data_IF_322437595830
#
_entry.id   IF_322437595830
#
_cell.length_a   1.000
_cell.length_b   1.000
_cell.length_c   1.000
_cell.angle_alpha   90.00
_cell.angle_beta   90.00
_cell.angle_gamma   90.00
#
_symmetry.space_group_name_H-M   'P 1'
#
loop_
_entity.id
_entity.type
_entity.pdbx_description
1 polymer ?
#
# COMPACT_ATOMS: atom_id res chain seq x y z
N UNK A 1 63.03 16.48 -40.92
CA UNK A 1 62.19 17.37 -40.63
C UNK A 1 60.82 17.22 -41.25
N UNK A 2 60.17 16.71 -39.53
CA UNK A 2 58.35 16.08 -39.34
C UNK A 2 58.26 17.56 -38.54
N UNK A 3 56.56 17.41 -39.19
CA UNK A 3 56.00 18.54 -38.75
C UNK A 3 55.06 17.96 -37.58
N UNK A 4 55.59 18.98 -35.93
CA UNK A 4 54.68 18.32 -35.17
C UNK A 4 53.16 19.00 -35.00
N UNK A 5 52.32 18.04 -34.19
CA UNK A 5 50.91 17.52 -34.61
C UNK A 5 50.55 18.25 -33.34
N UNK A 6 49.73 18.88 -33.58
CA UNK A 6 48.69 19.67 -32.19
C UNK A 6 48.34 18.84 -30.87
N UNK A 7 49.22 18.83 -30.04
CA UNK A 7 48.64 18.10 -28.42
C UNK A 7 47.16 18.47 -28.23
N UNK A 8 46.84 17.59 -28.28
CA UNK A 8 45.05 18.02 -27.58
C UNK A 8 45.28 17.83 -26.16
N UNK A 9 45.47 18.68 -25.51
CA UNK A 9 45.11 18.80 -23.86
C UNK A 9 43.53 18.15 -23.64
N UNK A 10 43.36 17.06 -23.19
CA UNK A 10 42.22 16.67 -22.16
C UNK A 10 41.64 17.89 -21.79
N UNK A 11 40.27 18.11 -21.33
CA UNK A 11 39.90 19.62 -20.00
C UNK A 11 39.93 18.46 -19.03
N UNK A 12 40.85 19.10 -17.99
CA UNK A 12 40.73 18.71 -16.24
C UNK A 12 39.58 19.15 -15.82
N UNK A 13 38.88 17.68 -15.98
CA UNK A 13 37.69 17.94 -14.80
C UNK A 13 38.10 18.10 -13.57
N UNK A 14 38.42 18.83 -13.01
CA UNK A 14 38.10 19.63 -11.52
C UNK A 14 37.25 18.48 -11.05
N UNK A 15 36.94 17.64 -9.85
CA UNK A 15 36.38 17.60 -8.93
C UNK A 15 36.02 18.63 -8.19
N UNK A 16 34.84 18.88 -8.04
CA UNK A 16 34.77 20.08 -6.92
C UNK A 16 35.38 19.58 -5.42
N UNK A 17 35.91 20.67 -4.93
CA UNK A 17 36.74 20.55 -3.30
C UNK A 17 35.51 19.95 -2.40
N UNK A 18 35.79 18.85 -1.64
CA UNK A 18 35.55 18.03 -0.72
C UNK A 18 34.41 19.33 -0.01
N UNK A 19 35.02 20.36 0.54
CA UNK A 19 34.85 21.63 1.19
C UNK A 19 33.50 22.07 0.73
N UNK A 20 33.43 22.02 -0.18
CA UNK A 20 32.20 23.03 -1.35
C UNK A 20 30.79 21.66 -1.19
N UNK A 21 31.37 20.70 -1.11
CA UNK A 21 29.88 19.79 -1.32
C UNK A 21 29.83 19.39 -0.04
N UNK A 22 30.58 19.37 1.20
CA UNK A 22 29.73 19.38 2.46
C UNK A 22 29.28 20.77 3.16
N UNK A 23 29.42 22.30 3.12
CA UNK A 23 28.55 23.59 2.54
C UNK A 23 27.83 23.36 1.65
N UNK A 24 27.24 22.92 0.74
CA UNK A 24 26.25 22.64 -0.27
C UNK A 24 25.52 21.72 0.70
N UNK A 25 25.85 20.32 0.92
CA UNK A 25 24.98 19.24 1.95
C UNK A 25 24.35 20.00 3.44
N UNK A 26 24.95 20.73 4.15
CA UNK A 26 24.90 21.53 5.09
C UNK A 26 23.89 22.67 5.13
N UNK A 27 23.98 23.31 3.54
CA UNK A 27 22.78 24.37 3.46
C UNK A 27 21.83 23.81 3.44
N UNK A 28 21.62 22.24 2.76
CA UNK A 28 20.26 21.34 2.13
C UNK A 28 19.89 21.00 2.93
N UNK A 29 20.60 20.61 4.43
CA UNK A 29 19.83 19.95 5.52
C UNK A 29 19.58 21.14 6.02
N UNK A 30 19.91 22.53 6.23
CA UNK A 30 19.24 23.51 7.27
C UNK A 30 17.93 24.22 6.45
N UNK A 31 17.91 24.09 5.03
CA UNK A 31 17.11 24.65 4.05
C UNK A 31 15.74 23.36 4.10
N UNK A 32 16.19 22.29 4.93
CA UNK A 32 15.14 21.31 5.03
C UNK A 32 14.39 21.46 6.22
N UNK A 33 15.47 21.32 7.41
CA UNK A 33 14.63 22.12 8.86
C UNK A 33 13.76 23.41 8.59
N UNK A 34 14.10 24.86 8.41
CA UNK A 34 13.84 25.82 7.94
C UNK A 34 12.26 25.47 7.14
N UNK A 35 12.03 24.70 6.22
CA UNK A 35 10.70 24.57 5.45
C UNK A 35 10.08 23.85 6.45
N UNK A 36 10.90 22.43 7.28
CA UNK A 36 9.79 21.72 8.51
C UNK A 36 9.61 22.87 9.39
N UNK A 37 10.17 24.04 9.73
CA UNK A 37 9.73 24.91 10.69
C UNK A 37 8.58 25.94 10.39
N UNK A 38 8.73 25.97 8.84
CA UNK A 38 7.69 26.80 8.65
C UNK A 38 6.38 26.45 8.21
N UNK A 39 6.10 25.16 8.69
CA UNK A 39 4.76 24.28 8.25
C UNK A 39 3.41 25.64 9.05
N UNK A 40 2.39 25.43 7.54
CA UNK A 40 1.20 25.93 8.06
C UNK A 40 0.45 24.82 8.80
N UNK A 41 0.27 25.43 10.30
CA UNK A 41 -0.58 24.24 10.72
C UNK A 41 -2.03 24.22 10.52
N UNK A 42 -2.28 24.94 10.35
CA UNK A 42 -4.00 25.29 10.05
C UNK A 42 -4.35 23.92 8.89
N UNK A 43 -3.92 24.04 7.02
CA UNK A 43 -3.64 23.05 6.00
C UNK A 43 -3.54 21.34 6.35
N UNK A 44 -2.26 21.50 7.22
CA UNK A 44 -1.98 20.34 7.93
C UNK A 44 -3.09 19.85 8.95
N UNK A 45 -3.20 20.45 10.10
CA UNK A 45 -4.41 20.22 10.78
C UNK A 45 -6.00 19.20 9.85
N UNK A 46 -5.88 20.36 9.07
CA UNK A 46 -7.29 19.91 8.08
C UNK A 46 -6.74 18.92 6.95
N UNK A 47 -5.81 18.85 6.18
CA UNK A 47 -5.45 17.74 5.50
C UNK A 47 -5.45 16.27 6.13
N UNK A 48 -4.82 16.47 7.65
CA UNK A 48 -4.92 14.94 8.49
C UNK A 48 -6.60 14.70 8.93
N UNK A 49 -7.10 15.45 9.14
CA UNK A 49 -8.67 15.66 9.32
C UNK A 49 -9.25 14.96 7.96
N UNK A 50 -9.07 15.72 7.00
CA UNK A 50 -9.68 15.06 5.82
C UNK A 50 -9.38 13.32 5.53
N UNK A 51 -7.84 13.35 5.95
CA UNK A 51 -7.49 11.95 5.53
C UNK A 51 -8.02 10.43 6.78
N UNK A 52 -8.03 10.97 8.02
CA UNK A 52 -9.06 10.61 8.98
C UNK A 52 -10.45 10.25 8.13
N UNK A 53 -11.06 11.20 7.67
CA UNK A 53 -12.42 11.05 7.09
C UNK A 53 -11.97 9.87 5.67
N UNK A 54 -11.34 10.25 4.83
CA UNK A 54 -10.79 9.05 4.33
C UNK A 54 -10.85 7.74 4.50
N UNK A 55 -9.91 7.09 5.67
CA UNK A 55 -9.73 6.35 6.14
C UNK A 55 -10.82 5.59 6.92
N UNK A 56 -11.49 6.50 7.52
CA UNK A 56 -13.00 5.56 8.09
C UNK A 56 -14.08 5.61 7.13
N UNK A 57 -14.26 6.14 5.76
CA UNK A 57 -15.29 6.48 5.06
C UNK A 57 -14.71 4.81 4.83
N UNK A 58 -13.58 4.46 4.12
CA UNK A 58 -13.06 3.58 3.30
C UNK A 58 -13.40 2.05 4.43
N UNK A 59 -13.33 2.37 5.70
CA UNK A 59 -13.47 1.42 6.45
C UNK A 59 -15.00 1.16 6.21
N UNK A 60 -15.82 2.01 6.40
CA UNK A 60 -17.09 1.95 5.86
C UNK A 60 -17.21 0.96 4.73
N UNK A 61 -17.10 1.36 3.66
CA UNK A 61 -17.39 0.58 2.46
C UNK A 61 -16.57 -0.77 2.72
N UNK A 62 -15.52 -1.34 3.62
CA UNK A 62 -15.08 -2.30 4.05
C UNK A 62 -16.20 -3.14 4.38
N UNK A 63 -16.84 -2.59 5.63
CA UNK A 63 -17.53 -2.87 6.35
C UNK A 63 -18.97 -3.24 5.31
N UNK A 64 -19.82 -3.01 4.48
CA UNK A 64 -20.58 -3.07 4.02
C UNK A 64 -20.08 -4.49 2.81
N UNK A 65 -18.51 -4.64 2.76
CA UNK A 65 -17.91 -5.96 1.94
C UNK A 65 -18.33 -7.19 3.22
N UNK A 66 -18.31 -6.72 4.07
CA UNK A 66 -18.34 -8.33 5.08
C UNK A 66 -19.53 -7.96 5.45
N UNK A 67 -20.46 -7.31 5.98
CA UNK A 67 -21.93 -7.45 6.03
C UNK A 67 -22.77 -8.05 4.66
N UNK A 68 -22.28 -8.50 3.70
CA UNK A 68 -22.63 -8.90 2.57
C UNK A 68 -22.42 -10.55 2.60
N UNK A 69 -20.86 -10.68 2.83
CA UNK A 69 -20.08 -12.42 3.02
C UNK A 69 -21.04 -12.48 3.98
N UNK A 70 -21.51 -12.36 5.47
CA UNK A 70 -21.42 -12.25 6.70
C UNK A 70 -23.06 -11.86 7.10
N UNK A 71 -24.15 -12.05 6.13
CA UNK A 71 -25.41 -11.66 6.87
C UNK A 71 -26.44 -11.38 7.83
N UNK A 72 -25.68 -13.22 8.49
CA UNK A 72 -26.55 -13.55 9.60
C UNK A 72 -25.61 -13.20 10.81
N UNK A 73 -24.24 -12.32 10.73
CA UNK A 73 -23.73 -12.59 11.85
C UNK A 73 -23.55 -10.74 12.32
N UNK A 74 -23.88 -10.78 13.92
CA UNK A 74 -23.83 -9.12 13.71
C UNK A 74 -22.33 -8.85 14.94
N UNK A 75 -22.03 -7.76 14.06
CA UNK A 75 -20.56 -7.41 14.02
C UNK A 75 -20.45 -5.94 14.12
N UNK A 76 -20.26 -5.19 14.96
CA UNK A 76 -20.63 -3.74 14.71
C UNK A 76 -19.77 -2.99 14.27
N UNK A 77 -19.47 -1.72 13.40
CA UNK A 77 -19.02 -1.62 12.73
C UNK A 77 -17.45 -1.11 13.15
N UNK A 78 -17.31 -0.27 14.23
CA UNK A 78 -16.22 0.19 15.23
C UNK A 78 -14.90 -0.90 15.57
N UNK A 79 -15.57 -1.91 14.94
CA UNK A 79 -14.01 -3.43 15.18
C UNK A 79 -13.78 -3.25 13.72
N UNK A 80 -14.45 -3.09 12.51
CA UNK A 80 -13.42 -3.29 11.50
C UNK A 80 -13.01 -1.96 11.26
N UNK A 81 -13.83 -0.48 11.51
CA UNK A 81 -13.19 0.70 11.99
C UNK A 81 -11.65 0.48 12.46
N UNK A 82 -11.71 -0.03 13.64
CA UNK A 82 -10.18 -0.25 14.30
C UNK A 82 -9.58 -1.27 13.80
N UNK A 83 -10.04 -2.61 13.20
CA UNK A 83 -8.78 -3.18 12.64
C UNK A 83 -8.32 -2.27 11.06
N UNK A 84 -8.83 -1.98 10.42
CA UNK A 84 -8.83 -1.00 8.89
C UNK A 84 -7.62 -0.08 9.67
N UNK A 85 -7.52 0.66 10.56
CA UNK A 85 -6.50 1.73 11.39
C UNK A 85 -5.66 1.25 11.48
N UNK A 86 -5.72 -0.08 12.28
CA UNK A 86 -4.87 -0.66 12.92
C UNK A 86 -4.05 -0.97 12.06
N UNK A 87 -3.96 -1.77 10.69
CA UNK A 87 -3.49 -2.11 9.57
C UNK A 87 -2.94 -1.31 8.77
N UNK A 88 -3.61 0.02 8.46
CA UNK A 88 -2.99 1.49 8.13
C UNK A 88 -1.60 1.89 8.58
N UNK A 89 -1.87 1.88 9.59
CA UNK A 89 -1.21 2.12 10.78
C UNK A 89 0.57 1.30 10.90
N UNK A 90 0.45 0.06 11.28
CA UNK A 90 0.97 -0.69 11.07
C UNK A 90 1.34 -1.30 9.45
N UNK A 91 0.95 -0.91 8.22
CA UNK A 91 1.58 -0.46 7.18
C UNK A 91 2.78 0.36 7.14
N UNK A 92 2.59 1.70 8.14
CA UNK A 92 3.87 2.43 7.62
C UNK A 92 5.18 1.98 8.13
N UNK A 93 5.07 0.85 9.26
CA UNK A 93 5.96 0.78 10.42
C UNK A 93 6.45 -0.56 10.01
N UNK A 94 5.42 -1.60 9.51
CA UNK A 94 6.01 -2.95 9.09
C UNK A 94 6.08 -3.41 7.83
N UNK A 95 7.42 -3.39 6.91
CA UNK A 95 7.32 -3.71 5.38
C UNK A 95 6.47 -4.88 5.13
N UNK A 96 6.37 -4.86 3.56
CA UNK A 96 5.65 -5.85 3.16
C UNK A 96 4.59 -5.92 3.43
N UNK A 97 3.62 -4.93 3.68
CA UNK A 97 2.12 -4.98 4.27
C UNK A 97 1.99 -5.63 5.28
N UNK A 98 2.78 -5.86 6.61
CA UNK A 98 2.83 -6.64 7.66
C UNK A 98 1.05 -6.06 8.24
N UNK A 99 0.43 -4.88 7.92
CA UNK A 99 -0.62 -4.95 8.99
C UNK A 99 -1.23 -4.95 8.13
N UNK A 100 -1.45 -5.41 6.66
CA UNK A 100 -2.50 -6.12 5.94
C UNK A 100 -3.28 -7.65 6.63
N UNK A 101 -1.72 -8.42 6.96
CA UNK A 101 -2.29 -9.37 8.14
C UNK A 101 -2.63 -9.34 9.21
N UNK A 102 -2.47 -8.20 9.74
CA UNK A 102 -3.09 -7.87 11.30
C UNK A 102 -4.65 -7.46 10.49
N UNK A 103 -5.28 -6.99 9.56
CA UNK A 103 -6.48 -6.15 9.53
C UNK A 103 -7.44 -7.83 9.47
N UNK A 104 -6.46 -8.49 8.63
CA UNK A 104 -7.07 -10.02 8.44
C UNK A 104 -7.22 -10.47 10.11
N UNK A 105 -6.50 -10.92 11.01
CA UNK A 105 -6.56 -10.89 11.78
C UNK A 105 -7.53 -10.41 13.44
N UNK A 106 -7.54 -9.08 12.74
CA UNK A 106 -8.38 -8.64 13.93
C UNK A 106 -10.05 -8.54 13.25
N UNK A 107 -10.39 -8.29 11.95
CA UNK A 107 -11.13 -8.65 11.31
C UNK A 107 -12.10 -10.16 11.80
N UNK A 108 -11.02 -11.10 11.87
CA UNK A 108 -11.65 -12.74 11.63
C UNK A 108 -11.81 -12.68 13.07
N UNK A 109 -11.42 -11.79 13.92
CA UNK A 109 -11.56 -11.96 15.85
C UNK A 109 -12.80 -11.61 16.02
N UNK A 110 -13.32 -10.51 14.96
CA UNK A 110 -14.27 -9.54 15.14
C UNK A 110 -15.82 -10.21 14.76
N UNK A 111 -16.10 -10.67 13.72
CA UNK A 111 -17.25 -11.75 13.22
C UNK A 111 -17.13 -12.85 13.62
N UNK A 112 -18.12 -13.66 14.45
CA UNK A 112 -18.35 -14.83 14.76
C UNK A 112 -18.04 -15.72 13.12
N UNK A 113 -18.03 -17.12 13.50
CA UNK A 113 -18.05 -18.10 12.20
C UNK A 113 -17.98 -17.83 10.80
N UNK A 114 -16.52 -16.67 11.42
CA UNK A 114 -15.81 -16.20 10.08
C UNK A 114 -14.49 -17.36 9.34
N UNK A 115 -14.19 -17.14 8.66
CA UNK A 115 -12.62 -18.08 8.02
C UNK A 115 -11.95 -16.70 7.05
N UNK A 116 -10.45 -17.48 7.44
CA UNK A 116 -9.29 -16.54 7.13
C UNK A 116 -9.71 -16.42 5.27
N UNK A 117 -10.02 -17.39 4.82
CA UNK A 117 -9.85 -17.43 3.45
C UNK A 117 -11.14 -16.15 2.43
N UNK A 118 -12.09 -16.34 3.03
CA UNK A 118 -13.68 -15.52 3.29
C UNK A 118 -13.32 -13.75 3.14
N UNK A 119 -12.47 -13.64 4.69
CA UNK A 119 -11.82 -12.17 4.80
C UNK A 119 -10.83 -11.99 4.09
N UNK A 120 -9.36 -12.90 3.86
CA UNK A 120 -8.74 -12.57 2.88
C UNK A 120 -9.34 -12.21 1.43
N UNK A 121 -10.14 -13.10 1.06
CA UNK A 121 -10.77 -12.41 -0.37
C UNK A 121 -11.20 -11.67 -0.19
N UNK A 122 -11.95 -11.09 0.55
CA UNK A 122 -12.97 -9.69 0.75
C UNK A 122 -12.07 -8.30 0.38
N UNK A 123 -10.80 -8.76 0.61
CA UNK A 123 -10.00 -7.48 0.14
C UNK A 123 -9.27 -7.19 -1.06
N UNK A 124 -10.25 -8.20 -2.24
CA UNK A 124 -10.05 -8.24 -3.54
C UNK A 124 -11.12 -7.06 -3.95
N UNK A 125 -12.34 -7.15 -3.44
CA UNK A 125 -13.62 -6.20 -3.56
C UNK A 125 -13.14 -4.96 -3.14
N UNK A 126 -12.09 -4.33 -2.54
CA UNK A 126 -11.47 -3.29 -2.39
C UNK A 126 -10.58 -3.21 -3.65
N UNK A 127 -10.05 -3.60 -3.68
CA UNK A 127 -8.85 -3.80 -4.86
C UNK A 127 -9.54 -3.64 -6.66
N UNK A 128 -10.44 -4.13 -6.70
CA UNK A 128 -11.23 -3.70 -7.82
C UNK A 128 -11.63 -2.27 -8.11
N UNK A 129 -11.80 -1.49 -6.84
CA UNK A 129 -11.66 0.23 -7.02
C UNK A 129 -10.83 0.67 -7.15
N UNK A 130 -9.69 0.11 -6.52
CA UNK A 130 -8.58 0.93 -6.58
C UNK A 130 -7.41 0.30 -7.94
N UNK A 131 -8.07 -0.34 -8.58
CA UNK A 131 -7.15 -0.91 -9.58
C UNK A 131 -7.97 0.30 -10.98
N UNK A 132 -9.25 0.20 -10.77
CA UNK A 132 -9.65 1.30 -11.43
C UNK A 132 -9.47 2.54 -11.49
N UNK A 133 -9.30 3.31 -10.06
CA UNK A 133 -8.48 4.40 -9.67
C UNK A 133 -6.91 4.50 -10.12
N UNK A 134 -6.27 3.64 -9.87
CA UNK A 134 -4.97 3.38 -10.35
C UNK A 134 -4.66 3.88 -11.88
N UNK A 135 -5.71 3.03 -12.84
CA UNK A 135 -5.69 3.17 -14.40
C UNK A 135 -5.64 4.62 -14.21
N UNK A 136 -6.71 5.43 -13.84
CA UNK A 136 -6.68 6.99 -14.51
C UNK A 136 -5.49 7.63 -14.39
N UNK A 137 -5.17 7.57 -12.71
CA UNK A 137 -3.75 8.38 -12.10
C UNK A 137 -2.78 8.06 -12.71
N UNK A 138 -2.21 6.77 -13.25
CA UNK A 138 -1.20 5.67 -14.00
C UNK A 138 -1.32 6.31 -15.36
N UNK A 139 -2.71 6.72 -16.17
CA UNK A 139 -2.77 7.14 -17.36
C UNK A 139 -1.90 8.52 -17.06
N UNK A 140 -2.52 9.56 -16.34
CA UNK A 140 -2.32 11.00 -15.76
C UNK A 140 -0.34 11.24 -15.91
N UNK A 141 -0.39 10.13 -14.79
CA UNK A 141 1.35 9.60 -14.68
C UNK A 141 2.06 9.40 -16.07
N UNK A 142 1.83 8.98 -16.64
CA UNK A 142 2.15 8.63 -17.77
C UNK A 142 2.44 9.78 -18.65
N UNK A 143 0.90 10.67 -18.87
CA UNK A 143 1.22 11.92 -19.70
C UNK A 143 2.41 13.01 -19.31
N UNK A 144 2.26 12.77 -18.31
CA UNK A 144 2.86 13.71 -16.88
C UNK A 144 4.79 13.57 -17.33
N UNK A 145 5.51 12.01 -17.48
CA UNK A 145 6.25 11.54 -17.88
C UNK A 145 6.86 11.49 -16.71
N UNK A 146 6.00 11.09 -15.88
CA UNK A 146 6.62 10.88 -13.89
C UNK A 146 7.31 9.21 -14.64
N UNK A 147 7.35 8.10 -15.62
CA UNK A 147 7.67 6.85 -14.99
C UNK A 147 8.91 7.25 -15.69
N UNK A 148 9.86 6.17 -14.85
CA UNK A 148 11.40 5.89 -15.34
C UNK A 148 11.14 5.56 -16.83
N UNK A 149 12.55 6.26 -17.56
CA UNK A 149 12.51 6.29 -19.34
C UNK A 149 12.58 4.62 -19.40
N UNK A 150 11.97 3.81 -20.12
CA UNK A 150 12.17 2.55 -20.17
C UNK A 150 13.54 2.43 -20.65
N UNK A 151 13.86 0.74 -19.90
CA UNK A 151 15.23 0.40 -20.36
C UNK A 151 15.40 0.54 -21.94
N UNK A 152 16.54 0.86 -22.33
CA UNK A 152 17.09 0.81 -23.86
C UNK A 152 16.94 -1.30 -24.41
N UNK A 153 15.77 -1.58 -24.77
CA UNK A 153 15.76 -3.16 -25.15
C UNK A 153 16.76 -3.30 -26.13
N UNK A 154 17.59 -1.96 -26.79
CA UNK A 154 18.69 -2.54 -28.07
C UNK A 154 19.79 -3.04 -27.59
N UNK A 155 20.09 -2.97 -26.26
CA UNK A 155 21.41 -3.12 -25.38
C UNK A 155 21.05 -4.72 -24.76
N UNK A 156 19.80 -5.43 -25.09
CA UNK A 156 19.75 -6.50 -24.49
C UNK A 156 20.71 -7.49 -25.32
N UNK A 157 21.65 -8.08 -24.54
CA UNK A 157 22.42 -9.45 -24.91
C UNK A 157 21.35 -10.62 -24.29
N UNK A 158 20.94 -11.73 -25.20
CA UNK A 158 19.73 -12.21 -24.96
C UNK A 158 20.34 -13.38 -24.16
N UNK A 159 19.55 -13.58 -22.68
CA UNK A 159 19.87 -14.68 -21.96
C UNK A 159 21.39 -15.31 -21.16
N UNK A 160 22.17 -13.82 -20.56
CA UNK A 160 23.01 -13.55 -19.70
C UNK A 160 22.04 -13.47 -18.02
N UNK A 161 22.32 -14.29 -17.35
CA UNK A 161 22.11 -14.10 -15.70
C UNK A 161 22.56 -12.82 -15.25
N UNK A 162 23.86 -12.39 -15.55
CA UNK A 162 24.25 -11.51 -15.04
C UNK A 162 23.39 -10.01 -16.01
N UNK A 163 22.45 -10.52 -16.34
CA UNK A 163 21.29 -9.29 -17.38
C UNK A 163 20.30 -9.16 -15.67
N UNK A 164 19.95 -10.49 -15.07
CA UNK A 164 18.97 -10.55 -13.79
C UNK A 164 19.28 -9.64 -13.20
N UNK A 165 20.88 -9.73 -12.61
CA UNK A 165 21.52 -9.23 -11.75
C UNK A 165 21.67 -7.65 -11.62
N UNK A 166 21.93 -7.29 -13.09
CA UNK A 166 22.17 -5.60 -13.51
C UNK A 166 20.81 -4.72 -14.12
N UNK A 167 19.27 -5.92 -13.92
CA UNK A 167 18.26 -4.98 -13.74
C UNK A 167 17.54 -5.90 -13.18
N UNK A 168 17.46 -5.16 -11.48
CA UNK A 168 16.71 -5.94 -10.46
C UNK A 168 15.13 -5.61 -10.90
N UNK A 169 14.93 -4.86 -11.06
CA UNK A 169 13.38 -4.55 -11.70
C UNK A 169 12.72 -5.40 -12.60
N UNK A 170 13.35 -5.82 -13.80
CA UNK A 170 12.88 -7.06 -14.54
C UNK A 170 13.40 -8.34 -13.32
N UNK A 171 14.32 -8.53 -13.16
CA UNK A 171 14.43 -10.01 -12.41
C UNK A 171 12.92 -9.47 -11.02
N UNK A 172 12.69 -8.73 -10.26
CA UNK A 172 11.71 -8.28 -9.27
C UNK A 172 10.16 -8.83 -10.05
N UNK A 173 9.74 -8.13 -11.49
CA UNK A 173 8.69 -8.13 -11.93
C UNK A 173 8.82 -9.78 -12.90
N UNK A 174 9.56 -10.62 -13.28
CA UNK A 174 9.69 -11.84 -13.73
C UNK A 174 9.19 -13.41 -12.54
N UNK A 175 9.72 -12.82 -11.23
CA UNK A 175 9.89 -13.54 -10.28
C UNK A 175 8.76 -13.35 -10.00
N UNK A 176 8.15 -12.23 -9.76
CA UNK A 176 6.99 -11.81 -9.05
C UNK A 176 5.74 -12.65 -10.24
N UNK A 177 5.77 -12.56 -11.39
CA UNK A 177 4.58 -12.99 -12.68
C UNK A 177 4.84 -14.38 -12.22
N UNK A 178 6.41 -14.95 -11.92
CA UNK A 178 6.31 -16.84 -12.10
C UNK A 178 5.54 -17.13 -10.72
N UNK A 179 5.91 -16.15 -9.70
CA UNK A 179 4.89 -16.93 -8.34
C UNK A 179 3.72 -16.51 -8.27
N UNK A 180 3.51 -15.77 -9.10
CA UNK A 180 1.64 -15.31 -9.30
C UNK A 180 1.48 -16.45 -10.23
N UNK A 181 2.41 -17.07 -11.02
CA UNK A 181 1.67 -18.14 -12.41
C UNK A 181 1.80 -19.59 -11.22
N UNK A 182 2.68 -19.44 -10.44
CA UNK A 182 3.00 -21.01 -9.71
C UNK A 182 1.67 -20.83 -8.86
N UNK A 183 1.16 -19.96 -7.94
CA UNK A 183 0.71 -19.38 -6.86
C UNK A 183 -1.25 -20.11 -8.16
N UNK A 184 -1.33 -19.28 -8.37
CA UNK A 184 -2.35 -19.44 -9.75
C UNK A 184 -2.56 -20.99 -10.18
N UNK A 185 -1.68 -21.36 -10.85
CA UNK A 185 -1.56 -22.83 -10.76
C UNK A 185 -1.58 -24.04 -9.99
N UNK A 186 -1.04 -23.48 -8.73
CA UNK A 186 -1.23 -24.63 -7.58
C UNK A 186 -2.76 -24.11 -6.76
N UNK A 187 -3.58 -23.29 -7.17
CA UNK A 187 -4.52 -23.10 -6.52
C UNK A 187 -5.81 -23.60 -7.77
N UNK A 188 -5.10 -24.32 -8.75
CA UNK A 188 -6.06 -24.56 -9.78
C UNK A 188 -6.03 -26.21 -10.32
N UNK A 189 -4.92 -26.77 -9.15
CA UNK A 189 -4.34 -28.22 -9.70
C UNK A 189 -4.76 -29.10 -8.18
N UNK A 190 -5.32 -28.14 -6.64
CA UNK A 190 -5.41 -28.64 -5.68
C UNK A 190 -7.05 -28.75 -5.44
N UNK A 191 -7.00 -30.17 -5.19
CA UNK A 191 -9.01 -30.88 -5.47
C UNK A 191 -8.97 -31.10 -4.08
N UNK A 192 -8.31 -30.33 -3.22
CA UNK A 192 -9.27 -30.36 -1.86
C UNK A 192 -9.72 -28.79 -1.82
N UNK A 193 -9.79 -28.28 -3.00
CA UNK A 193 -10.52 -26.79 -3.05
C UNK A 193 -11.91 -26.45 -2.97
N UNK A 194 -12.82 -27.20 -3.23
CA UNK A 194 -14.18 -26.94 -3.37
C UNK A 194 -14.62 -26.01 -1.87
N UNK A 195 -14.35 -26.58 -0.52
CA UNK A 195 -14.51 -25.85 0.59
C UNK A 195 -14.02 -24.37 0.37
N UNK A 196 -12.74 -24.49 0.19
CA UNK A 196 -11.87 -22.85 -0.07
C UNK A 196 -12.17 -22.09 -0.92
N UNK A 197 -12.88 -23.07 -2.65
CA UNK A 197 -13.31 -21.68 -3.23
C UNK A 197 -14.92 -21.43 -3.02
N UNK A 198 -15.44 -22.03 -2.33
CA UNK A 198 -16.57 -21.20 -1.31
C UNK A 198 -16.35 -20.51 -0.34
N UNK A 199 -15.45 -20.52 0.62
CA UNK A 199 -15.43 -19.48 1.38
C UNK A 199 -14.38 -18.21 0.82
N UNK A 200 -13.71 -18.43 -0.04
CA UNK A 200 -13.24 -17.52 -1.00
C UNK A 200 -14.46 -16.61 -2.04
N UNK A 201 -15.45 -17.45 -2.28
CA UNK A 201 -16.35 -17.03 -3.03
C UNK A 201 -17.62 -16.23 -2.45
N UNK A 202 -17.86 -16.38 -0.77
CA UNK A 202 -18.45 -15.98 0.06
C UNK A 202 -17.64 -14.05 0.47
N UNK A 203 -16.11 -14.11 0.35
CA UNK A 203 -15.81 -12.84 0.63
C UNK A 203 -16.21 -12.05 -0.62
N UNK A 204 -16.63 -12.32 -1.72
CA UNK A 204 -16.42 -11.53 -3.19
C UNK A 204 -17.86 -11.50 -3.40
N UNK A 205 -18.67 -12.03 -2.65
CA UNK A 205 -20.52 -12.28 -2.94
C UNK A 205 -20.91 -11.17 -3.46
N UNK A 206 -20.67 -9.73 -2.67
CA UNK A 206 -21.12 -8.38 -3.12
C UNK A 206 -20.87 -7.91 -4.73
N UNK A 207 -20.16 -8.54 -5.39
CA UNK A 207 -19.75 -8.50 -6.11
C UNK A 207 -20.32 -9.11 -7.65
N UNK A 208 -21.42 -10.09 -7.39
CA UNK A 208 -22.64 -10.40 -7.86
C UNK A 208 -23.64 -9.63 -7.77
N UNK A 209 -23.80 -8.96 -6.85
CA UNK A 209 -24.91 -7.73 -6.73
C UNK A 209 -24.31 -6.66 -7.25
N UNK A 210 -24.30 -6.40 -8.45
CA UNK A 210 -23.82 -4.89 -9.38
C UNK A 210 -24.09 -3.83 -8.67
N UNK A 211 -25.72 -3.90 -8.56
CA UNK A 211 -26.57 -2.14 -7.93
C UNK A 211 -25.81 -2.35 -6.53
N UNK A 212 -25.74 -3.16 -5.71
CA UNK A 212 -25.39 -3.24 -4.14
C UNK A 212 -23.94 -2.79 -4.39
N UNK A 213 -22.70 -3.43 -5.09
CA UNK A 213 -21.25 -3.08 -5.10
C UNK A 213 -21.17 -1.44 -5.42
N UNK A 214 -21.62 -1.24 -6.67
CA UNK A 214 -22.14 0.22 -6.60
C UNK A 214 -22.01 1.31 -5.86
N UNK A 215 -23.52 1.11 -5.34
CA UNK A 215 -23.91 1.93 -4.04
C UNK A 215 -23.25 1.67 -2.37
N UNK A 216 -22.99 0.83 -2.15
CA UNK A 216 -22.54 0.31 -0.72
C UNK A 216 -20.90 0.61 -0.75
N UNK A 217 -20.38 0.13 -2.19
CA UNK A 217 -18.50 -0.08 -2.45
C UNK A 217 -18.17 0.72 -2.73
N UNK A 218 -18.79 0.86 -4.19
CA UNK A 218 -17.79 1.70 -5.06
C UNK A 218 -17.99 3.51 -4.73
N UNK A 219 -19.07 3.48 -5.05
CA UNK A 219 -19.53 5.27 -4.31
C UNK A 219 -18.97 5.59 -2.97
N UNK A 220 -19.18 5.15 -2.44
CA UNK A 220 -18.38 4.75 -0.46
C UNK A 220 -17.01 4.93 -0.54
N UNK A 221 -16.26 4.38 -1.61
CA UNK A 221 -14.92 4.32 -2.07
C UNK A 221 -15.05 5.89 -2.91
N UNK A 222 -15.45 6.12 -3.45
CA UNK A 222 -15.18 7.26 -4.43
C UNK A 222 -15.42 8.50 -3.74
N UNK A 223 -16.47 8.72 -2.73
CA UNK A 223 -16.62 9.57 -1.93
C UNK A 223 -15.31 9.95 -0.43
N UNK A 224 -14.70 8.85 -0.21
CA UNK A 224 -13.36 8.49 0.20
C UNK A 224 -12.17 8.97 -0.19
N UNK A 225 -12.12 8.46 -1.42
CA UNK A 225 -11.68 9.52 -2.63
C UNK A 225 -10.96 10.72 -2.94
N UNK A 226 -12.98 11.12 -2.98
CA UNK A 226 -12.35 12.88 -2.82
C UNK A 226 -11.84 13.50 -1.84
N UNK A 227 -12.03 13.04 -0.61
CA UNK A 227 -11.76 13.09 1.06
C UNK A 227 -9.97 13.20 0.70
N UNK A 228 -9.20 12.01 0.20
CA UNK A 228 -8.06 11.71 0.19
C UNK A 228 -6.97 12.59 -0.81
N UNK A 229 -7.76 13.12 -2.27
CA UNK A 229 -7.72 13.60 -2.52
C UNK A 229 -7.19 15.69 -2.18
N UNK A 230 -8.42 15.78 -1.41
CA UNK A 230 -8.63 16.82 -1.15
C UNK A 230 -6.99 17.05 0.47
N UNK A 231 -7.02 15.99 1.00
CA UNK A 231 -6.28 15.41 1.82
C UNK A 231 -4.53 16.04 1.75
N UNK A 232 -4.38 15.30 0.64
CA UNK A 232 -3.16 15.62 -0.33
C UNK A 232 -3.08 17.12 -1.18
N UNK A 233 -4.13 17.66 -1.37
CA UNK A 233 -4.35 19.50 -1.56
C UNK A 233 -3.76 20.11 -0.45
N UNK A 234 -4.14 19.90 0.69
CA UNK A 234 -3.92 20.66 2.06
C UNK A 234 -2.93 20.68 2.37
N UNK A 235 -2.03 18.98 2.51
CA UNK A 235 -0.92 18.84 2.66
C UNK A 235 0.05 19.41 1.71
N UNK A 236 0.04 19.59 0.38
CA UNK A 236 0.72 20.14 -0.66
C UNK A 236 1.24 21.81 -0.26
N UNK A 237 -0.54 22.15 0.31
CA UNK A 237 -0.37 23.90 0.66
C UNK A 237 0.24 24.12 2.75
N UNK A 238 0.22 23.08 3.29
CA UNK A 238 1.17 23.07 4.40
C UNK A 238 2.06 22.80 4.51
N UNK A 239 2.87 22.71 3.27
CA UNK A 239 4.42 22.75 3.31
C UNK A 239 5.08 23.47 1.96
N UNK A 240 4.03 24.36 1.61
CA UNK A 240 4.24 25.59 0.63
C UNK A 240 4.66 25.24 -0.54
N UNK A 241 3.96 23.94 -0.89
CA UNK A 241 4.27 23.20 -2.34
C UNK A 241 3.59 23.53 -3.52
N UNK A 242 1.94 24.20 -3.12
CA UNK A 242 1.02 24.75 -3.73
C UNK A 242 -0.02 23.26 -4.03
N UNK A 243 -1.18 23.44 -3.17
CA UNK A 243 -2.25 22.21 -3.73
C UNK A 243 -3.06 23.03 -5.38
N UNK A 244 -2.91 21.89 -5.81
CA UNK A 244 -3.54 21.96 -7.29
C UNK A 244 -3.99 20.62 -7.73
N UNK A 245 -4.96 20.68 -8.59
CA UNK A 245 -5.93 18.85 -9.12
C UNK A 245 -4.71 18.62 -9.94
N UNK A 246 -3.61 19.23 -10.61
CA UNK A 246 -2.52 18.75 -11.04
C UNK A 246 -1.34 18.11 -10.09
N UNK A 247 -0.78 18.90 -9.59
CA UNK A 247 -0.01 18.91 -7.75
C UNK A 247 -0.50 17.15 -7.59
N UNK A 248 -1.86 17.23 -6.80
CA UNK A 248 -2.29 16.37 -6.54
C UNK A 248 -2.07 14.93 -7.27
N UNK A 249 -2.41 14.94 -8.13
CA UNK A 249 -2.62 14.06 -9.64
C UNK A 249 -1.13 13.43 -9.47
N UNK A 250 -0.11 14.24 -9.86
CA UNK A 250 1.28 13.82 -9.78
C UNK A 250 2.06 13.06 -8.48
N UNK A 251 1.56 13.63 -7.23
CA UNK A 251 1.66 13.13 -5.65
C UNK A 251 0.72 11.42 -5.54
N UNK A 252 0.06 11.52 -6.44
CA UNK A 252 -0.87 10.20 -5.87
C UNK A 252 -0.67 9.30 -7.24
N UNK A 253 -0.44 9.68 -8.29
CA UNK A 253 0.93 9.08 -9.53
C UNK A 253 1.87 8.38 -8.37
N UNK A 254 2.96 9.17 -7.93
CA UNK A 254 4.49 8.80 -7.41
C UNK A 254 3.51 8.19 -6.34
N UNK A 255 2.80 7.85 -5.42
CA UNK A 255 2.36 7.27 -4.46
C UNK A 255 2.24 6.14 -5.51
N UNK A 256 1.34 5.14 -6.52
CA UNK A 256 0.56 4.17 -6.72
C UNK A 256 1.72 3.88 -7.32
N UNK A 257 3.10 4.25 -8.09
CA UNK A 257 4.80 3.56 -8.46
C UNK A 257 4.97 3.46 -6.96
N UNK A 258 5.60 3.83 -6.02
CA UNK A 258 6.04 3.48 -5.21
C UNK A 258 5.23 2.24 -4.24
N UNK A 259 4.16 1.99 -4.48
CA UNK A 259 3.67 1.49 -3.66
C UNK A 259 3.73 -0.12 -4.40
N UNK A 260 4.35 -0.04 -5.83
CA UNK A 260 4.72 -1.64 -6.46
C UNK A 260 6.26 -2.17 -5.63
N UNK A 261 7.05 -1.33 -5.18
CA UNK A 261 7.85 -1.87 -4.19
C UNK A 261 7.72 -2.21 -3.19
N UNK A 262 7.44 -3.66 -2.90
CA UNK A 262 7.15 -3.90 -1.27
C UNK A 262 8.21 -4.23 -0.55
N UNK A 263 9.64 -3.60 -0.39
CA UNK A 263 10.29 -3.83 0.44
C UNK A 263 10.50 -2.81 1.66
N UNK A 264 10.37 -1.38 1.13
CA UNK A 264 10.24 -0.25 2.02
C UNK A 264 8.76 0.19 2.41
N UNK A 265 9.45 0.44 3.69
CA UNK A 265 7.85 0.59 4.77
C UNK A 265 7.03 1.90 3.98
N UNK A 266 5.85 1.69 3.36
CA UNK A 266 5.43 3.22 2.87
C UNK A 266 5.58 3.84 1.43
N UNK A 267 6.65 3.03 0.67
CA UNK A 267 7.74 3.72 0.13
C UNK A 267 8.72 4.18 0.11
N UNK A 268 8.81 4.35 1.50
CA UNK A 268 9.88 4.96 1.65
C UNK A 268 11.07 5.11 1.07
N UNK A 269 11.80 6.21 0.53
CA UNK A 269 12.83 6.13 -0.59
C UNK A 269 12.57 6.41 -1.65
N UNK A 270 12.06 5.49 -2.63
CA UNK A 270 11.35 5.56 -3.72
C UNK A 270 10.97 6.79 -4.18
N UNK A 271 9.66 7.09 -3.54
CA UNK A 271 8.56 7.90 -3.74
C UNK A 271 9.18 9.01 -3.28
N UNK A 272 10.39 10.10 -2.17
CA UNK A 272 10.99 10.56 -1.93
C UNK A 272 11.58 11.01 -3.30
N UNK A 273 12.65 10.22 -3.98
CA UNK A 273 13.27 10.36 -5.03
C UNK A 273 12.38 10.91 -6.33
N UNK A 274 11.02 10.45 -6.65
CA UNK A 274 10.02 10.53 -7.35
C UNK A 274 9.87 11.73 -6.86
N UNK A 275 9.06 12.21 -6.13
CA UNK A 275 8.56 13.32 -5.81
C UNK A 275 9.40 14.71 -6.19
N UNK A 276 10.81 14.62 -5.40
CA UNK A 276 11.53 15.76 -6.23
C UNK A 276 11.44 15.67 -7.31
N UNK A 277 11.88 14.40 -8.17
CA UNK A 277 12.48 14.37 -9.59
C UNK A 277 11.12 15.24 -10.02
N UNK A 278 9.63 14.70 -9.63
CA UNK A 278 8.63 15.30 -10.43
C UNK A 278 8.41 16.64 -10.47
N UNK A 279 8.77 17.23 -9.70
CA UNK A 279 8.10 18.74 -9.24
C UNK A 279 9.94 19.51 -9.55
N UNK A 280 11.07 18.72 -10.37
CA UNK A 280 11.66 19.87 -10.52
C UNK A 280 11.69 20.89 -11.06
N UNK A 281 11.83 22.13 -11.03
CA UNK A 281 11.46 23.23 -11.94
C UNK A 281 9.98 23.99 -11.15
N UNK A 282 9.42 23.04 -10.68
CA UNK A 282 7.49 23.95 -10.26
C UNK A 282 8.34 24.28 -8.36
N UNK A 283 8.80 23.51 -7.92
CA UNK A 283 9.38 24.25 -6.43
C UNK A 283 10.60 23.64 -5.86
N UNK A 284 11.17 24.57 -5.00
CA UNK A 284 12.36 24.47 -4.54
C UNK A 284 12.56 22.62 -3.86
N UNK A 285 13.99 22.29 -4.12
CA UNK A 285 14.22 20.56 -3.95
C UNK A 285 13.86 20.55 -2.75
N UNK A 286 14.55 21.47 -1.66
CA UNK A 286 14.15 21.23 -0.33
C UNK A 286 12.73 21.35 0.31
N UNK A 287 12.14 22.28 -0.26
CA UNK A 287 10.79 22.09 -0.07
C UNK A 287 9.78 20.95 -0.18
N UNK A 288 10.25 20.24 -1.34
CA UNK A 288 9.69 18.98 -2.13
C UNK A 288 9.99 18.35 -1.56
N UNK A 289 11.16 18.03 -0.93
CA UNK A 289 12.05 16.86 -0.01
C UNK A 289 11.62 17.10 1.10
N UNK A 290 11.02 17.89 1.88
CA UNK A 290 10.48 18.21 3.27
C UNK A 290 8.82 17.97 3.07
N UNK A 291 8.40 18.12 2.15
CA UNK A 291 6.86 17.81 1.72
C UNK A 291 7.38 16.41 1.77
N UNK A 292 7.79 15.68 1.31
CA UNK A 292 7.61 14.33 0.61
C UNK A 292 8.06 13.33 1.96
N UNK A 293 8.91 13.93 2.67
CA UNK A 293 8.84 13.63 4.29
C UNK A 293 8.29 13.73 5.30
N UNK A 294 8.55 15.18 5.11
CA UNK A 294 7.27 15.60 6.35
C UNK A 294 5.83 14.52 6.21
N UNK A 295 4.84 14.97 5.03
CA UNK A 295 3.70 14.59 4.47
C UNK A 295 3.75 12.81 5.36
N UNK A 296 4.96 11.95 4.76
CA UNK A 296 4.87 10.37 5.10
C UNK A 296 5.14 10.52 6.94
N UNK A 297 5.66 11.34 7.41
CA UNK A 297 5.51 11.46 8.79
C UNK A 297 4.70 11.43 9.21
N UNK A 298 3.37 12.77 9.00
CA UNK A 298 2.83 12.91 9.66
C UNK A 298 1.40 11.52 9.63
N UNK A 299 1.23 11.60 8.17
CA UNK A 299 0.34 10.46 8.02
C UNK A 299 0.65 9.06 8.63
N UNK A 300 1.86 8.74 8.72
CA UNK A 300 2.39 7.49 9.29
C UNK A 300 2.28 7.71 11.30
N UNK A 301 3.03 8.82 11.79
CA UNK A 301 2.83 9.09 12.97
C UNK A 301 1.00 8.95 13.49
N UNK A 302 0.06 9.92 12.50
CA UNK A 302 -1.35 10.14 12.97
C UNK A 302 -1.79 8.47 12.89
N UNK A 303 -1.71 8.02 11.78
CA UNK A 303 -2.24 6.96 11.45
C UNK A 303 -1.64 5.67 12.70
N UNK A 304 -0.53 5.79 12.79
CA UNK A 304 -0.15 4.59 13.65
C UNK A 304 -0.56 5.07 15.12
N UNK A 305 -0.80 6.22 15.36
CA UNK A 305 -1.10 6.36 16.82
C UNK A 305 -3.02 6.20 17.13
N UNK A 306 -3.71 6.26 16.06
CA UNK A 306 -5.21 5.79 16.16
C UNK A 306 -4.82 4.44 15.85
N UNK A 307 -4.58 4.13 14.88
CA UNK A 307 -4.33 2.26 14.85
C UNK A 307 -3.96 1.54 16.19
N UNK A 308 -3.27 2.00 16.59
CA UNK A 308 -2.48 1.59 18.35
C UNK A 308 -3.42 1.59 19.55
N UNK A 309 -4.03 3.31 19.61
CA UNK A 309 -5.17 3.67 20.27
C UNK A 309 -6.33 2.65 20.01
N UNK A 310 -6.99 2.09 18.65
CA UNK A 310 -7.43 1.18 18.19
C UNK A 310 -7.82 0.12 18.76
N UNK A 311 -6.40 -0.49 18.56
CA UNK A 311 -5.77 -2.01 19.40
C UNK A 311 -6.07 -2.04 21.08
N UNK A 312 -5.70 -0.79 21.31
CA UNK A 312 -6.04 -0.51 23.02
C UNK A 312 -7.67 -0.32 23.27
N UNK A 313 -8.09 0.28 22.70
CA UNK A 313 -9.46 0.89 23.20
C UNK A 313 -10.54 -0.10 22.89
N UNK A 314 -10.46 -0.55 21.34
CA UNK A 314 -11.68 -1.76 20.59
C UNK A 314 -11.49 -3.07 21.14
N UNK A 315 -10.12 -3.08 20.84
CA UNK A 315 -10.12 -4.72 20.94
C UNK A 315 -9.40 -5.40 22.36
N UNK A 316 -8.57 -4.13 23.38
CA UNK A 316 -8.99 -4.30 24.47
C UNK A 316 -7.22 -5.24 24.75
N UNK A 317 -6.28 -5.33 23.45
CA UNK A 317 -5.12 -6.16 23.78
C UNK A 317 -4.27 -5.35 24.06
N UNK A 318 -3.67 -5.91 25.74
CA UNK A 318 -2.85 -5.00 26.29
C UNK A 318 -1.28 -5.00 26.08
N UNK A 319 -1.02 -6.20 24.96
CA UNK A 319 0.46 -6.45 24.62
C UNK A 319 0.21 -6.57 22.96
N UNK A 320 1.42 -6.96 22.40
CA UNK A 320 1.73 -7.12 21.12
C UNK A 320 1.77 -8.82 21.32
N UNK A 321 2.29 -9.27 22.45
CA UNK A 321 2.37 -10.70 22.57
C UNK A 321 1.01 -11.46 22.64
N UNK A 322 -0.13 -10.80 23.04
CA UNK A 322 -1.66 -11.35 23.50
C UNK A 322 -2.27 -11.37 21.96
N UNK A 323 -1.91 -10.51 21.00
CA UNK A 323 -2.37 -10.53 19.62
C UNK A 323 -1.71 -11.40 18.96
N UNK A 324 -0.70 -12.06 19.39
CA UNK A 324 -0.10 -13.22 18.25
C UNK A 324 -0.32 -13.92 19.10
N UNK A 325 -0.36 -14.22 20.40
CA UNK A 325 -1.31 -15.48 21.22
C UNK A 325 -2.25 -15.81 20.77
N UNK A 326 -2.97 -14.98 20.86
CA UNK A 326 -4.50 -15.25 20.21
C UNK A 326 -4.56 -15.48 19.10
N UNK A 327 -3.89 -14.83 17.49
CA UNK A 327 -3.77 -15.40 16.53
C UNK A 327 -3.29 -16.79 16.29
N UNK A 328 -2.08 -17.73 17.20
CA UNK A 328 -2.11 -18.84 17.08
C UNK A 328 -3.23 -19.86 17.94
N UNK A 329 -3.67 -19.28 18.62
CA UNK A 329 -5.09 -20.02 19.45
C UNK A 329 -6.37 -20.15 18.13
N UNK A 330 -6.59 -19.05 17.69
CA UNK A 330 -7.91 -19.51 16.60
C UNK A 330 -7.08 -20.02 15.89
N UNK A 331 -6.09 -20.11 14.97
CA UNK A 331 -5.87 -21.05 13.93
C UNK A 331 -6.04 -22.51 14.36
N UNK A 332 -5.33 -22.48 15.72
CA UNK A 332 -5.27 -23.78 15.78
C UNK A 332 -6.77 -24.04 16.10
N UNK A 333 -7.59 -23.70 16.87
CA UNK A 333 -9.07 -24.03 16.79
C UNK A 333 -9.64 -24.59 15.61
N UNK A 334 -9.52 -23.45 14.44
CA UNK A 334 -9.69 -23.57 12.84
C UNK A 334 -9.14 -24.93 12.42
N UNK A 335 -7.96 -25.23 12.70
CA UNK A 335 -7.29 -26.37 12.40
C UNK A 335 -8.07 -27.53 12.75
N UNK A 336 -8.68 -27.90 14.85
CA UNK A 336 -9.41 -28.97 14.78
C UNK A 336 -10.72 -28.65 14.38
N UNK A 337 -11.27 -27.37 14.31
CA UNK A 337 -12.57 -27.54 13.63
C UNK A 337 -13.01 -28.48 12.50
N UNK A 338 -11.99 -27.88 11.65
CA UNK A 338 -11.76 -28.45 10.15
C UNK A 338 -11.42 -30.20 9.89
N UNK A 339 -10.71 -30.66 11.46
CA UNK A 339 -10.25 -31.84 11.26
C UNK A 339 -11.67 -32.58 11.83
N UNK A 340 -12.44 -32.46 13.30
CA UNK A 340 -13.59 -32.88 13.47
C UNK A 340 -14.45 -32.87 12.25
N UNK A 341 -14.61 -31.94 11.20
CA UNK A 341 -15.60 -31.82 10.10
C UNK A 341 -15.28 -33.13 8.94
N UNK A 342 -13.83 -33.17 8.70
CA UNK A 342 -13.57 -34.19 7.84
C UNK A 342 -13.89 -35.24 8.47
N UNK A 343 -13.47 -35.89 9.80
CA UNK A 343 -14.11 -37.28 10.81
C UNK A 343 -15.63 -37.38 10.41
N UNK A 344 -16.70 -36.29 10.82
CA UNK A 344 -17.65 -36.41 10.69
C UNK A 344 -18.39 -36.71 8.88
N UNK A 345 -17.75 -36.37 8.10
CA UNK A 345 -18.04 -36.61 6.66
C UNK A 345 -17.61 -37.47 6.86
N UNK A 346 -16.20 -38.83 6.67
CA UNK A 346 -15.92 -39.53 6.82
C UNK A 346 -16.53 -40.72 7.18
N UNK A 347 -17.19 -40.40 8.52
CA UNK A 347 -18.42 -41.49 8.82
C UNK A 347 -19.48 -41.21 8.18
N UNK A 348 -20.08 -40.51 7.55
CA UNK A 348 -21.29 -40.04 6.74
C UNK A 348 -21.52 -41.36 5.77
N UNK A 349 -19.68 -40.95 5.00
CA UNK A 349 -19.51 -41.77 3.97
C UNK A 349 -19.38 -43.26 3.89
N UNK A 350 -19.06 -43.68 5.16
CA UNK A 350 -18.78 -44.68 5.75
C UNK A 350 -20.39 -45.64 5.92
N UNK A 351 -21.40 -44.36 6.53
CA UNK A 351 -22.66 -45.24 6.81
C UNK A 351 -23.63 -44.87 5.70
N UNK A 352 -23.34 -44.53 4.58
CA UNK A 352 -24.14 -44.53 3.53
C UNK A 352 -23.37 -45.32 2.20
N UNK A 353 -22.17 -46.16 2.63
CA UNK A 353 -21.74 -47.45 1.93
C UNK A 353 -21.82 -48.66 2.46
N UNK A 354 -22.47 -48.89 3.59
CA UNK A 354 -22.98 -49.87 4.05
C UNK A 354 -24.24 -50.55 4.16
#
# INVERSE_FOLDING_TARGET
>A
MVPDGPSRTLPRVTAPPLASSLGSFLDAVDSFFSSLAALDLLPLVAGLSCFCIYISTRSYAYYNVLRAAYPDEAFPFWKIWGAYWAAYGFNNVIPARGGDIMKLFLVRSSIPNSSYPAIGSSFFVEAVFDAVMAVFILTFAFTQGVFPKPPDFSKLQAFDLSYLASHPRFALFLITALAVAALALFALLSVRVRAFWQRVKQGVVILRDRPRYLREVFAVQFVAWLFRFAAFWLLLDAFHVGGSVHNVLLVLGVNAIAAVVPFTPGGAGVQQALLVQVFAGAAASATVAAYSVGQQIAIGAFSFAIGFGAIIFVFRFRSFREVIARGRESRAQEAQAEAAAREEQAARERAAAG
#
